data_IF_922679717713
#
_entry.id   IF_922679717713
#
_cell.length_a   1.000
_cell.length_b   1.000
_cell.length_c   1.000
_cell.angle_alpha   90.00
_cell.angle_beta   90.00
_cell.angle_gamma   90.00
#
_symmetry.space_group_name_H-M   'P 1'
#
loop_
_entity.id
_entity.type
_entity.pdbx_description
1 polymer ?
#
# COMPACT_ATOMS: atom_id res chain seq x y z
N UNK A 1 -11.88 -13.15 15.15
CA UNK A 1 -12.15 -11.81 14.18
C UNK A 1 -11.52 -12.91 12.85
N UNK A 2 -12.78 -12.96 11.78
CA UNK A 2 -12.38 -13.62 10.58
C UNK A 2 -11.73 -12.61 9.61
N UNK A 3 -11.26 -11.88 9.89
CA UNK A 3 -10.61 -10.65 8.51
C UNK A 3 -9.90 -11.24 8.40
N UNK A 4 -9.30 -12.21 8.57
CA UNK A 4 -7.90 -12.91 7.97
C UNK A 4 -8.24 -13.72 6.58
N UNK A 5 -9.26 -14.28 7.06
CA UNK A 5 -9.98 -14.88 6.25
C UNK A 5 -10.65 -14.32 4.56
N UNK A 6 -11.55 -13.19 5.22
CA UNK A 6 -12.13 -12.30 4.42
C UNK A 6 -11.46 -11.76 3.81
N UNK A 7 -9.90 -10.89 3.93
CA UNK A 7 -9.25 -10.47 3.12
C UNK A 7 -8.81 -11.23 1.70
N UNK A 8 -7.84 -12.67 2.82
CA UNK A 8 -7.72 -14.08 1.89
C UNK A 8 -8.06 -14.05 0.42
N UNK A 9 -9.80 -14.26 1.17
CA UNK A 9 -10.88 -14.55 -0.21
C UNK A 9 -11.24 -13.12 -1.01
N UNK A 10 -10.40 -11.95 -0.59
CA UNK A 10 -11.09 -10.52 -1.35
C UNK A 10 -12.15 -10.09 -1.02
N UNK A 11 -13.03 -10.37 -0.06
CA UNK A 11 -13.99 -9.96 0.44
C UNK A 11 -13.90 -8.52 1.45
N UNK A 12 -13.36 -7.70 1.14
CA UNK A 12 -12.67 -6.60 1.77
C UNK A 12 -13.83 -5.94 2.40
N UNK A 13 -15.21 -5.95 2.25
CA UNK A 13 -16.06 -4.97 2.41
C UNK A 13 -16.53 -5.93 3.66
N UNK A 14 -16.29 -7.25 4.25
CA UNK A 14 -16.66 -7.89 5.34
C UNK A 14 -15.54 -8.15 6.17
N UNK A 15 -14.24 -7.85 5.47
CA UNK A 15 -12.92 -7.20 6.27
C UNK A 15 -13.44 -5.58 6.97
N UNK A 16 -13.50 -5.24 6.17
CA UNK A 16 -13.76 -3.38 6.67
C UNK A 16 -14.64 -3.97 8.17
N UNK A 17 -15.76 -4.09 8.00
CA UNK A 17 -17.16 -4.21 8.48
C UNK A 17 -16.58 -5.13 9.77
N UNK A 18 -15.82 -5.85 9.46
CA UNK A 18 -15.48 -7.10 10.87
C UNK A 18 -14.25 -5.90 11.96
N UNK A 19 -13.42 -5.41 10.96
CA UNK A 19 -11.81 -4.82 11.57
C UNK A 19 -12.90 -3.48 12.24
N UNK A 20 -13.75 -2.83 11.92
CA UNK A 20 -14.70 -1.68 12.03
C UNK A 20 -15.12 -2.32 13.91
N UNK A 21 -15.81 -3.20 14.06
CA UNK A 21 -16.17 -3.62 15.44
C UNK A 21 -14.95 -4.12 16.23
N UNK A 22 -14.12 -4.85 15.37
CA UNK A 22 -12.60 -5.00 16.44
C UNK A 22 -12.03 -3.93 17.17
N UNK A 23 -11.88 -2.70 15.61
CA UNK A 23 -11.00 -1.65 16.99
C UNK A 23 -12.28 -0.85 17.94
N UNK A 24 -13.20 -0.78 17.45
CA UNK A 24 -14.03 -0.15 18.71
C UNK A 24 -13.99 -0.60 19.85
N UNK A 25 -14.39 -2.35 19.99
CA UNK A 25 -13.61 -3.31 21.31
C UNK A 25 -11.91 -2.71 21.89
N UNK A 26 -11.35 -2.60 21.19
CA UNK A 26 -9.81 -2.82 21.69
C UNK A 26 -9.91 -0.81 21.66
N UNK A 27 -10.58 -0.37 21.44
CA UNK A 27 -11.05 1.23 22.22
C UNK A 27 -11.40 1.44 23.32
N UNK A 28 -12.72 0.18 23.75
CA UNK A 28 -13.01 0.20 25.32
C UNK A 28 -12.00 -0.81 26.04
N UNK A 29 -11.27 -1.41 25.52
CA UNK A 29 -9.86 -1.80 26.30
C UNK A 29 -9.37 -0.64 26.84
N UNK A 30 -8.72 0.07 25.57
CA UNK A 30 -7.78 1.32 25.72
C UNK A 30 -7.99 2.05 27.11
N UNK A 31 -9.86 2.55 27.27
CA UNK A 31 -10.11 3.39 27.83
C UNK A 31 -10.24 2.97 29.08
N UNK A 32 -9.67 1.51 29.34
CA UNK A 32 -9.94 0.99 31.30
C UNK A 32 -8.27 0.52 31.49
N UNK A 33 -8.01 0.20 30.16
CA UNK A 33 -6.46 -0.26 30.99
C UNK A 33 -5.22 0.29 30.67
N UNK A 34 -4.93 1.09 29.64
CA UNK A 34 -4.48 2.05 29.11
C UNK A 34 -3.68 1.48 28.01
N UNK A 35 -2.45 2.38 27.25
CA UNK A 35 -1.53 1.86 26.28
C UNK A 35 -0.52 1.17 26.77
N UNK A 36 -0.14 0.90 27.81
CA UNK A 36 1.07 0.62 28.20
C UNK A 36 0.78 -0.78 28.90
N UNK A 37 0.60 -1.44 27.92
CA UNK A 37 0.67 -3.56 27.76
C UNK A 37 0.59 -3.69 26.51
N UNK A 38 1.26 -4.95 26.17
CA UNK A 38 1.34 -6.00 25.21
C UNK A 38 -0.09 -6.08 24.43
N UNK A 39 -0.57 -5.76 24.71
CA UNK A 39 -1.94 -5.55 23.91
C UNK A 39 -1.75 -4.68 23.20
N UNK A 40 -1.33 -3.13 23.57
CA UNK A 40 -1.06 -2.40 22.24
C UNK A 40 -0.55 -3.31 20.72
N UNK A 41 0.25 -4.26 20.58
CA UNK A 41 0.47 -4.58 19.48
C UNK A 41 -0.80 -5.42 18.98
N UNK A 42 -1.75 -6.15 19.50
CA UNK A 42 -3.04 -6.89 19.07
C UNK A 42 -3.98 -5.51 18.32
N UNK A 43 -4.12 -4.13 19.29
CA UNK A 43 -4.71 -3.03 19.36
C UNK A 43 -4.31 -2.55 17.56
N UNK A 44 -2.69 -2.24 17.25
CA UNK A 44 -2.38 -1.57 16.65
C UNK A 44 -2.24 -2.28 15.15
N UNK A 45 -2.67 -3.85 15.10
CA UNK A 45 -2.77 -4.95 14.40
C UNK A 45 -4.15 -4.80 13.79
N UNK A 46 -4.94 -4.75 14.34
CA UNK A 46 -6.56 -4.60 14.14
C UNK A 46 -6.51 -3.47 13.46
N UNK A 47 -6.07 -2.17 13.90
CA UNK A 47 -5.84 -1.14 12.58
C UNK A 47 -5.20 -1.01 11.33
N UNK A 48 -4.36 -1.89 11.71
CA UNK A 48 -3.46 -1.80 10.63
C UNK A 48 -4.39 -2.78 9.30
N UNK A 49 -5.14 -3.73 10.17
CA UNK A 49 -6.05 -4.90 9.29
C UNK A 49 -6.83 -4.09 8.82
N UNK A 50 -7.94 -2.83 9.07
CA UNK A 50 -8.93 -2.07 8.87
C UNK A 50 -8.18 -1.15 7.65
N UNK A 51 -7.14 -0.53 7.57
CA UNK A 51 -6.25 0.34 7.16
C UNK A 51 -6.25 -0.74 5.72
N UNK A 52 -5.54 -1.65 5.78
CA UNK A 52 -5.27 -2.60 4.34
C UNK A 52 -6.56 -2.72 3.93
N UNK A 53 -7.19 -3.57 4.33
CA UNK A 53 -8.78 -3.62 3.70
C UNK A 53 -9.18 -2.29 3.06
N UNK A 54 -9.28 -1.25 3.88
CA UNK A 54 -9.74 -0.14 3.00
C UNK A 54 -8.35 0.06 1.86
N UNK A 55 -7.46 -0.03 2.04
CA UNK A 55 -6.79 0.46 0.92
C UNK A 55 -7.30 -0.14 -0.42
N UNK A 56 -6.92 -1.83 0.37
CA UNK A 56 -7.62 -2.59 -1.24
C UNK A 56 -8.96 -2.51 -1.67
N UNK A 57 -10.19 -1.62 -0.75
CA UNK A 57 -11.23 -2.01 -1.94
C UNK A 57 -11.37 0.02 -2.43
N UNK A 58 -10.03 0.46 -1.82
CA UNK A 58 -10.12 1.88 -2.71
C UNK A 58 -11.09 3.14 -1.48
N UNK A 59 -10.86 2.53 -0.32
CA UNK A 59 -11.48 3.27 0.80
C UNK A 59 -10.72 4.14 1.23
N UNK A 60 -10.62 5.40 0.86
CA UNK A 60 -9.35 6.40 1.18
C UNK A 60 -9.72 7.40 2.91
N UNK A 61 -10.99 7.70 2.86
CA UNK A 61 -11.73 8.28 3.88
C UNK A 61 -11.88 6.84 4.80
N UNK A 62 -11.82 5.83 4.88
CA UNK A 62 -11.61 4.97 5.99
C UNK A 62 -10.39 4.37 6.41
N UNK A 63 -9.71 4.63 5.40
CA UNK A 63 -7.96 4.95 5.86
C UNK A 63 -7.56 5.94 6.36
N UNK A 64 -7.80 6.61 6.72
CA UNK A 64 -7.17 7.47 6.61
C UNK A 64 -7.95 8.37 7.99
N UNK A 65 -9.06 8.07 8.54
CA UNK A 65 -9.56 7.82 9.59
C UNK A 65 -9.46 7.07 11.01
N UNK A 66 -8.97 5.79 10.27
CA UNK A 66 -8.17 4.96 10.90
C UNK A 66 -6.68 4.89 11.73
N UNK A 67 -6.03 5.66 10.63
CA UNK A 67 -4.75 6.07 10.81
C UNK A 67 -5.01 7.24 11.91
N UNK A 68 -5.33 8.07 11.39
CA UNK A 68 -5.70 9.25 13.03
C UNK A 68 -6.37 8.25 13.81
N UNK A 69 -7.17 7.30 13.82
CA UNK A 69 -7.81 6.88 15.70
C UNK A 69 -5.94 5.91 15.57
N UNK A 70 -5.85 5.43 14.96
CA UNK A 70 -4.36 4.51 15.47
C UNK A 70 -3.26 5.17 16.12
N UNK A 71 -2.78 6.31 15.36
CA UNK A 71 -1.70 6.81 15.98
C UNK A 71 -2.28 7.47 17.31
N UNK A 72 -3.26 7.74 17.54
CA UNK A 72 -3.84 8.67 18.89
C UNK A 72 -3.29 7.77 20.15
N UNK A 73 -3.72 6.37 19.55
CA UNK A 73 -2.73 5.30 20.85
C UNK A 73 -1.45 4.92 21.11
N UNK A 74 -0.39 5.41 19.99
CA UNK A 74 0.69 5.19 20.40
C UNK A 74 1.47 6.82 20.67
N UNK A 75 1.22 7.51 21.33
CA UNK A 75 1.74 8.68 21.79
C UNK A 75 3.07 8.36 21.94
N UNK A 76 4.41 9.25 21.86
CA UNK A 76 5.95 8.84 22.17
C UNK A 76 6.22 8.50 23.42
N UNK A 77 5.79 8.56 24.36
CA UNK A 77 5.70 8.14 25.43
C UNK A 77 5.61 6.49 25.64
N UNK A 78 4.54 5.93 24.99
CA UNK A 78 4.25 4.55 24.69
C UNK A 78 5.33 4.38 24.31
N UNK A 79 5.93 4.56 22.73
CA UNK A 79 7.55 4.28 21.89
C UNK A 79 8.28 4.19 23.11
N UNK A 80 9.09 4.59 23.71
CA UNK A 80 9.81 5.33 25.01
C UNK A 80 9.87 4.04 25.88
N UNK A 81 8.62 3.04 25.99
CA UNK A 81 9.11 1.90 27.33
C UNK A 81 9.85 1.44 26.48
N UNK A 82 11.02 1.01 27.81
CA UNK A 82 12.01 0.14 27.92
C UNK A 82 12.00 -1.03 27.97
N UNK A 83 10.70 -1.93 29.04
CA UNK A 83 10.55 -2.83 29.30
C UNK A 83 9.03 -3.06 29.11
N UNK A 84 9.01 -4.18 28.35
CA UNK A 84 9.25 -3.99 27.26
C UNK A 84 9.99 -3.25 25.93
N UNK A 85 11.00 -3.46 25.02
CA UNK A 85 11.05 -2.07 24.17
C UNK A 85 10.13 -1.78 23.14
N UNK A 86 9.06 -1.12 23.55
CA UNK A 86 7.88 -1.36 22.84
C UNK A 86 8.47 -0.30 20.78
N UNK A 87 9.13 0.40 20.94
CA UNK A 87 9.92 1.04 20.00
C UNK A 87 10.06 0.28 19.09
N UNK A 88 10.45 -1.37 19.58
CA UNK A 88 11.09 -2.19 18.63
C UNK A 88 9.54 -2.70 17.97
N UNK A 89 8.63 -2.75 18.63
CA UNK A 89 7.30 -3.43 17.90
C UNK A 89 6.30 -2.66 17.18
N UNK A 90 6.60 -1.48 17.88
CA UNK A 90 5.40 -0.69 17.33
C UNK A 90 5.51 0.76 16.81
N UNK A 91 6.85 1.09 16.76
CA UNK A 91 7.22 2.54 15.86
C UNK A 91 6.69 2.25 14.45
N UNK A 92 6.87 0.69 13.72
CA UNK A 92 6.58 0.52 12.39
C UNK A 92 5.05 1.05 11.64
N UNK A 93 3.83 1.06 12.96
CA UNK A 93 2.63 1.56 12.65
C UNK A 93 2.50 2.88 12.96
N UNK A 94 3.26 3.19 13.04
CA UNK A 94 3.20 5.20 12.64
C UNK A 94 3.50 5.70 11.30
N UNK A 95 4.39 4.55 10.58
CA UNK A 95 4.73 4.84 9.29
C UNK A 95 3.11 4.46 7.96
N UNK A 96 2.77 4.10 9.12
CA UNK A 96 1.24 3.27 7.94
C UNK A 96 0.74 4.46 7.28
N UNK A 97 0.69 5.21 7.92
CA UNK A 97 -0.26 7.09 7.19
C UNK A 97 0.74 6.88 5.74
N UNK A 98 1.79 6.96 6.04
CA UNK A 98 2.69 7.08 4.51
C UNK A 98 2.00 5.91 3.28
N UNK A 99 2.04 4.77 3.73
CA UNK A 99 1.78 4.06 2.64
C UNK A 99 -0.05 4.38 2.36
N UNK A 100 -1.10 4.77 2.81
CA UNK A 100 -2.01 5.36 2.44
C UNK A 100 -1.56 6.40 1.48
N UNK A 101 -1.01 7.66 2.32
CA UNK A 101 -1.11 8.51 1.42
C UNK A 101 -0.45 8.24 -0.23
N UNK A 102 0.62 7.63 -0.16
CA UNK A 102 1.35 6.86 -1.37
C UNK A 102 0.13 6.26 -2.37
N UNK A 103 -0.82 5.43 -1.66
CA UNK A 103 -1.51 4.58 -2.59
C UNK A 103 -2.67 5.75 -3.17
N UNK A 104 -2.97 6.60 -2.38
CA UNK A 104 -4.21 7.39 -2.92
C UNK A 104 -3.71 8.84 -3.96
N UNK A 105 -2.31 8.45 -4.20
CA UNK A 105 -1.91 9.78 -4.70
C UNK A 105 -1.74 11.38 -3.80
N UNK A 106 -1.25 11.17 -2.76
CA UNK A 106 -1.92 12.41 -1.60
C UNK A 106 -0.23 13.36 -2.15
N UNK A 107 0.22 13.18 -2.93
CA UNK A 107 1.72 13.87 -3.44
C UNK A 107 1.69 15.08 -2.85
N UNK A 108 0.94 16.18 -2.46
CA UNK A 108 0.87 17.30 -2.10
C UNK A 108 1.78 17.57 -0.74
N UNK A 109 0.44 16.81 -0.02
CA UNK A 109 0.50 16.54 1.19
C UNK A 109 1.87 15.51 2.12
N UNK A 110 2.61 14.85 0.89
CA UNK A 110 3.72 13.99 1.56
C UNK A 110 4.67 14.91 1.07
N UNK A 111 4.41 15.89 0.36
CA UNK A 111 5.93 16.75 -0.12
C UNK A 111 5.84 17.68 1.11
N UNK A 112 5.23 17.80 1.44
CA UNK A 112 4.80 19.28 2.85
C UNK A 112 5.06 18.22 4.12
N UNK A 113 4.64 16.95 3.96
CA UNK A 113 5.61 16.87 5.62
C UNK A 113 6.35 16.89 6.34
N UNK A 114 6.41 17.04 7.53
CA UNK A 114 7.46 17.48 8.32
C UNK A 114 8.24 16.27 8.54
N UNK A 115 9.54 16.06 8.75
CA UNK A 115 10.04 14.78 9.46
C UNK A 115 9.87 15.08 10.85
N UNK A 116 9.61 13.65 12.00
CA UNK A 116 9.63 14.04 13.30
C UNK A 116 10.11 14.42 14.14
N UNK A 117 10.63 15.04 15.19
CA UNK A 117 11.98 16.35 15.72
C UNK A 117 12.71 14.86 16.34
N UNK A 118 12.00 13.46 16.74
CA UNK A 118 12.93 13.15 17.08
C UNK A 118 13.38 11.63 16.05
N UNK A 119 14.18 11.36 15.36
CA UNK A 119 14.82 10.83 14.16
C UNK A 119 15.03 9.44 15.05
N UNK A 120 15.50 9.34 16.12
CA UNK A 120 16.15 8.34 16.76
C UNK A 120 14.69 7.19 16.77
N UNK A 121 14.17 7.86 17.70
CA UNK A 121 12.68 7.21 18.01
C UNK A 121 11.86 6.59 17.23
N UNK A 122 11.65 7.09 16.09
CA UNK A 122 11.29 7.50 14.60
C UNK A 122 11.90 7.16 13.39
N UNK A 123 12.72 6.08 13.66
CA UNK A 123 13.79 5.84 12.61
C UNK A 123 12.94 5.31 11.30
N UNK A 124 12.00 4.00 11.46
CA UNK A 124 11.49 3.74 10.34
C UNK A 124 10.76 4.68 9.72
N UNK A 125 9.71 5.35 10.73
CA UNK A 125 9.09 6.32 9.80
C UNK A 125 9.51 7.19 9.08
N UNK A 126 10.95 8.27 10.02
CA UNK A 126 11.51 8.91 9.04
C UNK A 126 12.24 8.45 7.55
N UNK A 127 12.76 7.03 8.04
CA UNK A 127 12.98 6.75 6.72
C UNK A 127 11.12 6.52 4.93
N UNK A 128 10.74 6.40 6.01
CA UNK A 128 9.12 5.94 4.96
C UNK A 128 9.17 7.35 4.76
N UNK A 129 9.05 8.50 5.38
CA UNK A 129 8.80 9.62 5.09
C UNK A 129 9.75 10.04 3.73
N UNK A 130 10.98 9.94 3.83
CA UNK A 130 12.12 10.02 2.38
C UNK A 130 11.66 9.08 1.58
N UNK A 131 11.23 8.12 1.62
CA UNK A 131 10.65 7.14 0.40
C UNK A 131 9.61 7.73 -0.15
N UNK A 132 8.23 7.77 1.12
CA UNK A 132 7.42 8.66 0.53
C UNK A 132 6.80 9.87 -1.09
N UNK A 133 8.31 10.94 0.12
CA UNK A 133 8.40 11.99 -0.46
C UNK A 133 9.16 11.90 -1.94
N UNK A 134 10.51 10.51 -2.49
CA UNK A 134 10.81 10.62 -3.11
C UNK A 134 10.19 9.53 -4.12
N UNK A 135 8.94 9.31 -4.03
CA UNK A 135 8.11 8.52 -5.18
C UNK A 135 7.14 10.05 -5.27
N UNK A 136 6.73 10.33 -4.69
CA UNK A 136 6.03 12.28 -5.16
C UNK A 136 6.47 12.98 -5.72
N UNK A 137 7.76 12.97 -5.69
CA UNK A 137 8.79 14.11 -6.33
C UNK A 137 9.02 13.16 -7.89
N UNK A 138 9.03 11.99 -7.74
CA UNK A 138 9.02 11.45 -9.26
C UNK A 138 7.75 11.21 -9.73
N UNK A 139 6.40 11.38 -9.33
CA UNK A 139 5.31 11.16 -9.90
C UNK A 139 4.30 12.86 -10.32
N UNK A 140 5.80 13.50 -9.87
CA UNK A 140 4.97 15.10 -10.11
C UNK A 140 6.59 15.52 -11.03
N UNK A 141 7.22 14.40 -11.88
CA UNK A 141 8.21 14.88 -12.56
C UNK A 141 9.32 15.66 -11.94
N UNK A 142 9.30 15.97 -10.52
CA UNK A 142 10.45 16.64 -9.94
C UNK A 142 11.97 15.57 -9.71
N UNK A 143 12.06 14.65 -10.89
CA UNK A 143 13.39 13.84 -10.89
C UNK A 143 14.20 14.25 -10.21
N UNK A 144 15.32 15.58 -9.69
CA UNK A 144 16.62 15.93 -8.82
C UNK A 144 16.06 15.89 -7.48
N UNK A 145 14.70 16.46 -7.24
CA UNK A 145 14.05 16.36 -5.65
C UNK A 145 14.02 14.73 -5.63
N UNK A 146 13.49 13.78 -6.45
CA UNK A 146 13.50 12.51 -6.09
C UNK A 146 14.65 12.14 -5.58
N UNK A 147 15.41 12.28 -6.47
CA UNK A 147 17.07 11.97 -6.36
C UNK A 147 17.71 11.77 -4.73
N UNK A 148 17.39 13.22 -4.53
CA UNK A 148 17.54 13.55 -3.29
C UNK A 148 17.31 13.14 -2.44
N UNK A 149 16.06 12.76 -2.28
CA UNK A 149 14.92 12.02 -1.30
C UNK A 149 15.57 10.40 -1.09
N UNK A 150 16.01 9.67 -2.28
CA UNK A 150 16.39 8.49 -2.19
C UNK A 150 17.64 8.72 -1.64
N UNK A 151 18.68 9.59 -2.06
CA UNK A 151 19.96 9.35 -1.12
C UNK A 151 19.92 9.69 0.55
N UNK A 152 18.59 10.43 0.84
CA UNK A 152 18.24 10.84 2.22
C UNK A 152 17.85 9.51 2.87
N UNK A 153 16.88 8.69 2.05
CA UNK A 153 16.30 7.31 2.42
C UNK A 153 17.31 6.37 2.81
N UNK A 154 18.04 6.15 1.86
CA UNK A 154 19.15 5.40 2.17
C UNK A 154 19.89 5.64 3.30
N UNK A 155 20.79 6.57 3.26
CA UNK A 155 21.14 7.02 4.73
C UNK A 155 20.09 7.47 5.95
N UNK A 156 18.77 7.20 5.50
CA UNK A 156 18.25 7.28 6.91
C UNK A 156 17.84 5.36 7.69
N UNK A 157 17.64 5.00 6.36
CA UNK A 157 17.91 3.41 6.36
C UNK A 157 18.69 2.74 7.55
N UNK A 158 20.32 2.90 7.19
CA UNK A 158 21.33 2.95 7.63
C UNK A 158 21.11 2.96 9.11
N UNK A 159 20.08 3.61 9.97
CA UNK A 159 20.32 4.48 11.09
C UNK A 159 18.81 3.58 11.97
N UNK A 160 17.97 2.50 10.93
CA UNK A 160 17.47 2.20 11.54
C UNK A 160 17.99 0.51 12.07
N UNK A 161 17.64 0.19 13.59
CA UNK A 161 17.99 -1.12 14.15
C UNK A 161 17.76 -1.77 13.88
N UNK A 162 18.68 -2.99 14.14
CA UNK A 162 18.42 -4.29 13.36
C UNK A 162 16.95 -4.99 14.31
N UNK A 163 16.91 -4.69 15.36
CA UNK A 163 15.65 -4.88 15.93
C UNK A 163 14.52 -4.32 15.98
N UNK A 164 14.40 -3.11 14.67
CA UNK A 164 12.79 -2.63 14.68
C UNK A 164 12.50 -4.53 13.69
N UNK A 165 10.93 -4.13 14.40
CA UNK A 165 10.37 -5.02 13.46
C UNK A 165 8.93 -4.40 12.91
N UNK A 166 8.38 -5.26 11.54
CA UNK A 166 7.51 -4.70 11.35
C UNK A 166 7.08 -6.38 10.92
N UNK A 167 6.35 -7.04 12.24
CA UNK A 167 6.77 -8.60 12.31
C UNK A 167 5.67 -9.16 11.53
N UNK A 168 6.36 -10.31 11.08
CA UNK A 168 6.90 -11.05 11.05
C UNK A 168 8.69 -10.74 10.39
N UNK A 169 8.53 -9.69 9.88
CA UNK A 169 9.82 -9.08 8.61
C UNK A 169 10.63 -7.97 9.92
N UNK A 170 11.68 -7.83 9.65
CA UNK A 170 12.21 -6.78 10.00
C UNK A 170 12.27 -5.06 9.18
N UNK A 171 12.00 -4.41 10.02
CA UNK A 171 11.79 -3.13 9.25
C UNK A 171 12.50 -2.89 8.11
N UNK A 172 14.03 -3.22 8.40
CA UNK A 172 14.67 -2.72 6.80
C UNK A 172 14.73 -3.93 5.68
N UNK A 173 14.10 -5.27 6.38
CA UNK A 173 13.27 -5.93 5.19
C UNK A 173 12.61 -5.15 3.98
N UNK A 174 11.55 -4.34 4.52
CA UNK A 174 10.71 -3.91 4.13
C UNK A 174 10.87 -2.48 3.52
N UNK A 175 11.78 -1.45 4.23
CA UNK A 175 12.29 -0.61 3.63
C UNK A 175 13.41 -1.06 2.49
N UNK A 176 14.26 -2.21 2.02
CA UNK A 176 14.91 -2.47 1.13
C UNK A 176 13.35 -2.74 0.05
N UNK A 177 12.59 -2.89 0.17
CA UNK A 177 11.17 -3.06 -0.86
C UNK A 177 11.24 -1.38 -1.69
N UNK A 178 11.36 -1.01 -0.73
CA UNK A 178 11.17 0.78 -0.99
C UNK A 178 12.40 0.82 -2.02
N UNK A 179 13.34 0.70 -1.43
CA UNK A 179 14.68 1.33 -1.96
C UNK A 179 14.27 0.81 -3.69
N UNK A 180 14.57 -0.56 -4.08
CA UNK A 180 14.01 -0.98 -5.57
C UNK A 180 13.09 -0.39 -6.24
N UNK A 181 12.06 -0.11 -5.23
CA UNK A 181 10.42 0.53 -5.81
C UNK A 181 10.94 2.29 -6.25
N UNK A 182 12.11 2.64 -5.54
CA UNK A 182 12.04 3.88 -5.68
C UNK A 182 13.34 4.05 -6.65
N UNK A 183 14.01 3.43 -6.61
CA UNK A 183 15.27 3.38 -7.67
C UNK A 183 14.18 3.37 -9.11
N UNK A 184 13.39 2.02 -9.58
CA UNK A 184 12.61 2.00 -10.86
C UNK A 184 11.92 3.28 -11.08
N UNK A 185 10.65 4.08 -10.02
CA UNK A 185 10.45 5.19 -10.64
C UNK A 185 10.74 5.92 -10.61
N UNK A 186 11.77 6.45 -10.34
CA UNK A 186 13.24 7.65 -10.50
C UNK A 186 13.56 7.14 -12.16
N UNK A 187 13.99 5.64 -12.44
CA UNK A 187 14.78 5.94 -13.60
C UNK A 187 13.59 5.72 -14.47
N UNK A 188 12.46 5.43 -14.07
CA UNK A 188 11.40 5.41 -15.25
C UNK A 188 10.62 6.87 -15.94
N UNK A 189 11.22 7.57 -14.57
CA UNK A 189 11.18 9.42 -15.09
C UNK A 189 12.09 9.96 -15.23
N UNK A 190 13.58 9.47 -15.35
CA UNK A 190 14.68 9.95 -16.31
C UNK A 190 14.73 9.82 -17.82
N UNK A 191 13.70 8.75 -18.43
CA UNK A 191 13.35 8.21 -19.40
C UNK A 191 14.16 6.71 -20.13
N UNK A 192 14.73 6.21 -19.01
CA UNK A 192 15.40 4.73 -18.76
C UNK A 192 14.15 3.75 -18.79
N UNK A 193 13.40 3.66 -19.51
CA UNK A 193 11.88 2.77 -19.19
C UNK A 193 12.52 0.98 -18.91
N UNK A 194 13.35 0.49 -20.09
CA UNK A 194 13.94 -0.62 -19.85
C UNK A 194 14.53 -0.98 -18.43
N UNK A 195 15.62 -0.05 -18.10
CA UNK A 195 15.89 -0.54 -16.71
C UNK A 195 15.41 -0.19 -15.70
N UNK A 196 14.20 1.10 -15.92
CA UNK A 196 13.27 0.99 -14.51
C UNK A 196 12.34 -0.25 -14.47
N UNK A 197 12.23 -0.69 -15.56
CA UNK A 197 11.41 -2.50 -15.15
C UNK A 197 12.13 -3.40 -14.98
N UNK A 198 13.29 -3.55 -15.32
CA UNK A 198 14.09 -4.31 -14.67
C UNK A 198 14.31 -4.12 -12.85
N UNK A 199 14.45 -3.07 -12.49
CA UNK A 199 14.39 -2.59 -11.25
C UNK A 199 12.86 -2.94 -10.36
N UNK A 200 11.96 -2.62 -11.33
CA UNK A 200 10.77 -3.18 -11.00
C UNK A 200 10.34 -4.42 -10.34
N UNK A 201 11.13 -5.43 -11.56
CA UNK A 201 11.07 -6.40 -11.31
C UNK A 201 11.54 -7.03 -9.92
N UNK A 202 12.62 -6.47 -9.58
CA UNK A 202 13.75 -6.82 -9.14
C UNK A 202 12.80 -6.33 -7.28
N UNK A 203 12.23 -5.40 -7.68
CA UNK A 203 11.21 -5.13 -6.39
C UNK A 203 10.12 -5.98 -6.15
N UNK A 204 9.60 -6.24 -7.20
CA UNK A 204 8.62 -7.52 -6.69
C UNK A 204 9.76 -8.94 -6.05
N UNK A 205 10.34 -9.38 -6.89
CA UNK A 205 10.85 -9.93 -5.98
C UNK A 205 11.64 -9.75 -4.74
N UNK A 206 11.89 -9.09 -3.75
CA UNK A 206 12.02 -8.03 -2.63
C UNK A 206 10.94 -8.58 -1.57
N UNK A 207 9.67 -7.94 -2.74
CA UNK A 207 8.45 -8.15 -1.93
C UNK A 207 7.47 -9.26 -1.63
N UNK A 208 7.62 -10.00 -2.59
CA UNK A 208 7.41 -12.14 -2.68
C UNK A 208 8.44 -12.26 -1.75
N UNK A 209 9.86 -12.17 -1.50
CA UNK A 209 11.01 -12.68 -0.73
C UNK A 209 9.92 -12.14 0.89
N UNK A 210 9.42 -11.19 1.18
CA UNK A 210 9.08 -10.92 2.60
C UNK A 210 8.78 -12.37 3.38
N UNK A 211 9.00 -12.31 4.96
CA UNK A 211 8.10 -13.11 5.29
C UNK A 211 6.53 -13.42 5.16
N UNK A 212 5.63 -13.83 5.09
CA UNK A 212 4.20 -13.91 5.15
C UNK A 212 4.04 -13.32 5.94
N UNK A 213 2.56 -12.57 6.29
CA UNK A 213 2.57 -11.74 7.00
C UNK A 213 0.47 -11.24 6.57
N UNK A 214 -0.06 -11.38 7.89
CA UNK A 214 -1.61 -10.56 7.72
C UNK A 214 -1.37 -9.30 8.50
N UNK A 215 -1.99 -8.22 8.40
CA UNK A 215 -1.46 -7.70 7.18
C UNK A 215 -0.13 -7.70 6.39
N UNK A 216 0.03 -7.40 5.02
CA UNK A 216 1.46 -7.17 5.06
C UNK A 216 2.21 -6.23 5.21
N UNK A 217 3.41 -6.57 5.43
CA UNK A 217 4.64 -4.96 6.03
C UNK A 217 4.28 -3.74 4.68
N UNK A 218 4.59 -4.16 3.53
CA UNK A 218 4.73 -3.44 2.26
C UNK A 218 2.98 -3.54 1.95
N UNK A 219 2.75 -2.40 1.85
CA UNK A 219 1.01 -2.55 1.80
C UNK A 219 0.63 -2.37 0.08
N UNK A 220 1.10 -1.71 -0.49
CA UNK A 220 0.92 -1.47 -1.60
C UNK A 220 1.68 -2.69 -2.77
N UNK A 221 1.48 -3.52 -3.01
CA UNK A 221 1.87 -4.38 -4.00
C UNK A 221 2.63 -3.81 -5.20
N UNK A 222 4.11 -4.13 -5.33
CA UNK A 222 5.02 -3.37 -6.15
C UNK A 222 4.45 -3.49 -7.52
N UNK A 223 4.20 -4.93 -8.02
CA UNK A 223 3.19 -5.16 -9.02
C UNK A 223 2.32 -4.27 -10.13
N UNK A 224 1.74 -3.73 -8.76
CA UNK A 224 0.82 -2.23 -9.12
C UNK A 224 1.37 -0.81 -10.05
N UNK A 225 2.53 -1.18 -9.27
CA UNK A 225 3.44 -0.01 -10.11
C UNK A 225 3.83 -0.38 -11.48
N UNK A 226 4.75 -1.55 -11.42
CA UNK A 226 5.36 -2.27 -12.67
C UNK A 226 4.08 -2.29 -13.39
N UNK A 227 3.04 -2.57 -13.30
CA UNK A 227 1.74 -2.69 -14.20
C UNK A 227 1.14 -1.52 -14.34
N UNK A 228 0.91 -0.58 -13.79
CA UNK A 228 0.41 0.90 -14.22
C UNK A 228 1.45 1.10 -15.00
N UNK A 229 2.53 1.43 -14.95
CA UNK A 229 3.93 2.09 -15.99
C UNK A 229 3.86 1.13 -17.09
N UNK A 230 3.64 -0.06 -17.33
CA UNK A 230 3.56 -1.03 -18.16
C UNK A 230 2.06 -0.53 -18.83
N UNK A 231 1.41 -0.02 -18.74
CA UNK A 231 0.38 0.15 -19.43
C UNK A 231 0.38 1.67 -20.08
N UNK A 232 0.99 2.49 -19.40
CA UNK A 232 1.67 4.16 -19.78
C UNK A 232 2.45 3.77 -20.82
N UNK A 233 3.30 2.43 -21.00
CA UNK A 233 4.39 2.52 -22.04
C UNK A 233 3.23 1.89 -23.50
N UNK A 234 1.91 1.39 -23.38
CA UNK A 234 1.83 0.42 -24.20
C UNK A 234 2.13 -0.96 -24.10
N UNK A 235 2.99 -1.56 -23.06
CA UNK A 235 3.21 -2.78 -22.89
C UNK A 235 2.11 -3.46 -21.98
N UNK A 236 1.09 -3.57 -22.79
CA UNK A 236 -0.32 -4.38 -22.31
C UNK A 236 -0.12 -5.82 -21.52
N UNK A 237 0.52 -7.00 -22.51
CA UNK A 237 0.60 -8.14 -22.08
C UNK A 237 1.25 -7.93 -20.82
N UNK A 238 2.44 -7.81 -20.62
CA UNK A 238 3.40 -7.82 -19.59
C UNK A 238 2.46 -6.88 -18.05
N UNK A 239 1.50 -5.75 -18.24
CA UNK A 239 0.55 -5.18 -17.30
C UNK A 239 -0.46 -6.38 -17.29
N UNK A 240 -0.80 -6.87 -17.63
CA UNK A 240 -1.93 -8.15 -17.54
C UNK A 240 -0.99 -9.31 -16.74
N UNK A 241 -0.01 -9.79 -17.41
CA UNK A 241 0.18 -10.85 -16.55
C UNK A 241 0.49 -10.51 -15.15
N UNK A 242 1.07 -9.44 -14.50
CA UNK A 242 1.32 -8.69 -13.14
C UNK A 242 0.04 -8.83 -12.47
N UNK A 243 -0.96 -7.78 -13.09
CA UNK A 243 -2.58 -8.08 -12.64
C UNK A 243 -3.31 -9.15 -12.24
N UNK A 244 -3.25 -10.44 -13.66
CA UNK A 244 -3.25 -11.64 -13.31
C UNK A 244 -2.67 -12.65 -11.94
N UNK A 245 -1.46 -12.42 -12.03
CA UNK A 245 -0.07 -13.06 -11.18
C UNK A 245 -1.29 -12.61 -9.47
N UNK A 246 -0.95 -11.16 -9.47
CA UNK A 246 -2.31 -9.82 -8.31
C UNK A 246 -3.34 -10.89 -7.58
N UNK A 247 -4.21 -11.16 -9.01
CA UNK A 247 -5.26 -11.64 -8.65
C UNK A 247 -5.65 -13.50 -7.93
N UNK A 248 -4.38 -13.40 -8.41
CA UNK A 248 -4.44 -15.19 -8.02
C UNK A 248 -5.11 -16.13 -9.34
N UNK A 249 -5.41 -15.34 -10.30
CA UNK A 249 -5.84 -15.52 -11.48
C UNK A 249 -4.78 -17.16 -12.45
N UNK A 250 -3.84 -16.96 -12.42
CA UNK A 250 -2.69 -17.50 -12.17
C UNK A 250 -1.78 -18.73 -11.27
N UNK A 251 -0.91 -19.12 -11.71
CA UNK A 251 -0.53 -19.92 -10.76
C UNK A 251 1.28 -19.42 -10.24
N UNK A 252 1.11 -18.29 -10.65
CA UNK A 252 2.98 -17.75 -10.65
C UNK A 252 3.06 -17.52 -9.22
N UNK A 253 2.28 -17.03 -8.00
CA UNK A 253 2.33 -16.32 -7.22
C UNK A 253 1.99 -17.72 -6.25
N UNK A 254 2.37 -18.05 -4.90
CA UNK A 254 1.62 -18.76 -3.72
C UNK A 254 0.55 -18.52 -3.21
N UNK A 255 0.00 -18.66 -2.72
CA UNK A 255 -1.37 -18.09 -2.65
C UNK A 255 -1.58 -17.30 -1.64
N UNK A 256 -0.72 -16.94 -0.48
CA UNK A 256 -0.32 -15.87 0.38
C UNK A 256 0.56 -14.77 -0.34
N UNK A 257 0.07 -14.70 -1.63
CA UNK A 257 0.53 -13.38 -2.08
C UNK A 257 -0.47 -12.96 -3.08
N UNK A 258 -1.77 -13.76 -3.05
CA UNK A 258 -3.11 -13.14 -4.23
C UNK A 258 -3.62 -12.40 -3.67
N UNK A 259 -4.16 -11.60 -3.78
CA UNK A 259 -5.40 -10.36 -3.48
C UNK A 259 -6.68 -10.59 -4.68
N UNK A 260 -7.40 -11.25 -3.92
CA UNK A 260 -8.82 -11.70 -4.98
C UNK A 260 -9.61 -10.19 -4.68
N UNK A 261 -10.24 -9.72 -5.90
CA UNK A 261 -10.85 -8.71 -5.35
C UNK A 261 -10.53 -7.25 -5.78
N UNK A 262 -9.00 -7.38 -5.83
CA UNK A 262 -8.39 -6.16 -5.40
C UNK A 262 -8.58 -5.15 -6.78
N UNK A 263 -9.37 -3.96 -6.21
CA UNK A 263 -10.43 -3.00 -6.95
C UNK A 263 -9.21 -2.78 -8.21
N UNK A 264 -8.30 -2.13 -7.51
CA UNK A 264 -7.19 -1.84 -8.29
C UNK A 264 -6.62 -2.40 -9.11
N UNK A 265 -6.40 -3.70 -9.31
CA UNK A 265 -5.86 -5.01 -10.19
C UNK A 265 -7.00 -5.34 -11.00
N UNK A 266 -8.24 -5.31 -10.24
CA UNK A 266 -9.30 -5.54 -11.15
C UNK A 266 -9.58 -4.68 -12.55
N UNK A 267 -9.27 -3.43 -12.08
CA UNK A 267 -9.68 -2.47 -12.84
C UNK A 267 -8.86 -2.59 -14.32
N UNK A 268 -7.06 -2.61 -13.85
CA UNK A 268 -6.14 -2.78 -14.38
C UNK A 268 -6.15 -3.94 -15.54
N UNK A 269 -6.66 -4.91 -14.99
CA UNK A 269 -6.61 -6.43 -15.14
C UNK A 269 -7.53 -6.22 -16.41
N UNK A 270 -9.11 -5.59 -16.36
CA UNK A 270 -9.99 -5.02 -17.17
C UNK A 270 -9.52 -4.62 -18.25
N UNK A 271 -8.79 -3.03 -17.98
CA UNK A 271 -7.76 -2.50 -19.27
C UNK A 271 -7.16 -2.66 -19.87
N UNK A 272 -6.46 -3.70 -19.45
CA UNK A 272 -5.40 -5.07 -20.35
C UNK A 272 -6.42 -5.81 -21.19
N UNK A 273 -7.40 -6.36 -20.53
CA UNK A 273 -8.18 -7.30 -21.47
C UNK A 273 -9.04 -6.40 -22.95
N UNK A 274 -9.33 -5.33 -22.50
CA UNK A 274 -10.36 -4.29 -23.37
C UNK A 274 -9.10 -4.44 -24.59
N UNK A 275 -7.95 -3.69 -23.97
CA UNK A 275 -6.75 -2.76 -25.00
C UNK A 275 -6.29 -4.31 -25.53
N UNK A 276 -6.28 -5.59 -25.38
CA UNK A 276 -5.98 -6.45 -25.81
C UNK A 276 -7.00 -7.26 -26.95
N UNK A 277 -8.41 -6.61 -26.94
CA UNK A 277 -9.21 -7.06 -27.64
C UNK A 277 -10.06 -8.57 -27.00
N UNK A 278 -9.42 -8.72 -25.83
CA UNK A 278 -10.23 -10.17 -25.26
C UNK A 278 -11.64 -10.16 -24.62
N UNK A 279 -12.45 -9.95 -25.73
CA UNK A 279 -13.90 -8.90 -25.20
C UNK A 279 -14.55 -10.10 -24.08
N UNK A 280 -14.58 -11.64 -24.62
CA UNK A 280 -15.15 -12.25 -23.49
C UNK A 280 -14.60 -12.54 -21.96
N UNK A 281 -13.43 -12.31 -22.10
CA UNK A 281 -12.43 -12.73 -20.80
C UNK A 281 -13.01 -11.11 -19.47
N UNK A 282 -12.93 -10.47 -20.66
CA UNK A 282 -13.33 -8.93 -20.50
C UNK A 282 -14.64 -9.06 -19.50
N UNK A 283 -15.87 -9.22 -20.95
CA UNK A 283 -17.42 -9.81 -20.25
C UNK A 283 -17.85 -10.22 -19.06
N UNK A 284 -16.60 -11.53 -18.52
CA UNK A 284 -16.48 -12.30 -17.69
C UNK A 284 -16.01 -11.18 -16.34
N UNK A 285 -15.17 -10.78 -16.30
CA UNK A 285 -14.59 -9.98 -15.50
C UNK A 285 -15.38 -8.52 -14.79
N UNK A 286 -15.75 -7.95 -15.77
CA UNK A 286 -16.45 -6.66 -15.84
C UNK A 286 -17.70 -6.45 -14.57
N UNK A 287 -18.92 -7.92 -14.37
CA UNK A 287 -19.27 -7.59 -13.10
C UNK A 287 -18.63 -7.39 -11.75
N UNK A 288 -17.35 -8.03 -11.48
CA UNK A 288 -16.52 -8.16 -10.66
C UNK A 288 -15.85 -6.54 -10.37
N UNK A 289 -15.40 -6.32 -11.46
CA UNK A 289 -14.74 -4.68 -11.46
C UNK A 289 -16.16 -3.26 -11.59
N UNK A 290 -17.25 -3.74 -11.84
CA UNK A 290 -18.19 -2.88 -11.46
C UNK A 290 -18.44 -2.90 -9.99
N UNK A 291 -18.85 -3.80 -9.63
CA UNK A 291 -19.26 -4.22 -7.70
C UNK A 291 -18.01 -3.57 -6.97
N UNK A 292 -16.81 -3.88 -7.49
CA UNK A 292 -15.61 -3.34 -6.76
C UNK A 292 -15.36 -2.07 -7.08
N UNK A 293 -15.55 -0.96 -7.97
CA UNK A 293 -15.39 0.05 -8.27
C UNK A 293 -16.94 0.96 -7.62
N UNK A 294 -17.76 0.05 -7.46
CA UNK A 294 -19.42 0.88 -6.83
C UNK A 294 -19.00 1.12 -5.45
N UNK A 295 -17.98 0.31 -4.86
CA UNK A 295 -17.46 0.45 -3.08
C UNK A 295 -16.27 1.62 -2.78
N UNK A 296 -15.86 1.83 -4.07
CA UNK A 296 -14.33 2.73 -3.45
C UNK A 296 -15.19 4.20 -3.40
N UNK A 297 -14.24 5.20 -2.54
CA UNK A 297 -14.61 6.44 -2.31
C UNK A 297 -13.82 7.60 -3.08
N UNK A 298 -13.07 7.05 -4.23
CA UNK A 298 -12.13 7.44 -4.56
C UNK A 298 -12.13 7.06 -6.54
N UNK A 299 -12.02 7.94 -7.90
CA UNK A 299 -12.06 7.07 -9.16
C UNK A 299 -10.58 6.28 -8.55
N UNK A 300 -10.66 4.58 -9.17
CA UNK A 300 -9.56 3.84 -9.98
C UNK A 300 -10.16 3.87 -11.50
N UNK A 301 -8.61 5.00 -11.99
CA UNK A 301 -8.28 4.52 -12.94
C UNK A 301 -7.02 3.88 -13.49
N UNK A 302 -6.36 3.66 -12.48
CA UNK A 302 -4.98 3.04 -12.60
C UNK A 302 -4.64 2.28 -10.85
N UNK A 303 -4.05 1.18 -11.23
CA UNK A 303 -3.63 0.34 -9.96
C UNK A 303 -2.58 1.33 -8.93
N UNK A 304 -1.74 2.37 -9.64
CA UNK A 304 -0.61 2.98 -8.92
C UNK A 304 -1.16 4.61 -9.69
N UNK A 305 -1.26 5.75 -8.55
CA UNK A 305 -0.88 7.13 -9.49
C UNK A 305 0.57 7.75 -9.54
N UNK A 306 1.67 6.68 -9.61
CA UNK A 306 3.13 7.19 -10.42
C UNK A 306 2.36 6.89 -12.10
N UNK A 307 1.28 6.46 -12.32
CA UNK A 307 0.43 6.22 -13.96
C UNK A 307 0.30 8.06 -14.31
N UNK A 308 0.41 8.83 -15.16
CA UNK A 308 0.18 9.68 -15.22
C UNK A 308 -0.72 10.09 -16.44
N UNK A 309 -0.68 9.17 -17.24
CA UNK A 309 -1.59 9.14 -18.79
C UNK A 309 -2.72 7.65 -18.61
N UNK A 310 -3.98 7.99 -18.06
CA UNK A 310 -5.25 7.10 -17.74
C UNK A 310 -6.33 7.50 -18.99
N UNK A 311 -5.77 7.92 -20.20
CA UNK A 311 -6.86 8.19 -21.20
C UNK A 311 -7.34 7.11 -21.93
N UNK A 312 -6.96 6.20 -21.78
CA UNK A 312 -7.32 5.16 -22.40
C UNK A 312 -8.27 4.10 -21.37
N UNK A 313 -8.24 4.55 -19.95
CA UNK A 313 -8.85 3.75 -19.03
C UNK A 313 -10.20 3.34 -19.28
N UNK A 314 -10.83 2.47 -19.36
CA UNK A 314 -12.53 2.29 -19.76
C UNK A 314 -12.88 2.93 -18.52
N UNK A 315 -13.98 3.72 -18.99
CA UNK A 315 -15.22 3.56 -17.60
C UNK A 315 -16.48 2.90 -17.73
N UNK A 316 -15.96 1.97 -16.57
CA UNK A 316 -16.90 0.70 -15.98
C UNK A 316 -18.03 1.60 -15.16
N UNK A 317 -17.63 2.55 -14.89
CA UNK A 317 -18.51 3.14 -13.34
C UNK A 317 -20.25 2.99 -13.51
N UNK A 318 -20.53 2.39 -13.10
CA UNK A 318 -22.76 2.37 -13.03
C UNK A 318 -23.10 4.16 -13.19
N UNK A 319 -23.20 4.32 -14.19
CA UNK A 319 -24.19 5.83 -14.45
C UNK A 319 -25.18 5.44 -13.50
N UNK A 320 -25.13 6.18 -12.29
CA UNK A 320 -26.48 6.15 -11.27
C UNK A 320 -27.23 7.39 -12.11
N UNK A 321 -28.20 6.94 -13.04
CA UNK A 321 -29.38 7.77 -13.86
C UNK A 321 -30.05 7.87 -12.51
N UNK A 322 -29.90 9.11 -11.43
CA UNK A 322 -30.46 9.39 -10.66
C UNK A 322 -32.02 10.01 -11.52
N UNK A 323 -32.94 9.29 -11.96
CA UNK A 323 -34.22 9.79 -12.36
C UNK A 323 -34.71 10.86 -11.26
N UNK A 324 -34.65 12.13 -11.75
CA UNK A 324 -35.27 13.92 -11.34
C UNK A 324 -36.23 13.84 -10.92
#
# INVERSE_FOLDING_TARGET
MPTHLDVLVGDYRRAISSNIHATLADEKYLAVEGPNNFYSLYRLHNYHSLIYAAMHAGKKQIALETADRMERTIPAKVLRSKSPNLADWLEGFVAVRLHVMVRFGMWCEIIAMPLPEDHELYCVTTATIHYAKGVAYAATNRVAKAEQERKLYVAAIERVPITRRTHPNRSVDILNVGVAMLDGEIEYRQGEPEKAFQTLRRAIELDDGLNYAEPWGWMQPVRHAFAALSLEQGNVEPAAEAYKADLGLNSTLGRAHHHPNNVWALQGYYECLVRLGRDDEARLLEPQVKVALAVADVPVKSSCFCRLNTSECPDVSVQTSYCK
#
